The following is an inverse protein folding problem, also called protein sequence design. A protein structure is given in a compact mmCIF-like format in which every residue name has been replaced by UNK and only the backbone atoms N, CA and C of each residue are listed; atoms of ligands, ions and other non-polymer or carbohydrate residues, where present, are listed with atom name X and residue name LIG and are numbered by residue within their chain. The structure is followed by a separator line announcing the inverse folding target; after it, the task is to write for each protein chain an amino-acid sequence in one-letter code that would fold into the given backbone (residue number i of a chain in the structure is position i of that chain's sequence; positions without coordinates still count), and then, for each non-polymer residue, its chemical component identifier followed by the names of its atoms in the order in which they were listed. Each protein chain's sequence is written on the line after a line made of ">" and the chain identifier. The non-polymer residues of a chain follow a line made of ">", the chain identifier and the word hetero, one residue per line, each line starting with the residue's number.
data_IF_333268377991
#
_entry.id   IF_333268377991
#
_cell.length_a   1.000
_cell.length_b   1.000
_cell.length_c   1.000
_cell.angle_alpha   90.00
_cell.angle_beta   90.00
_cell.angle_gamma   90.00
#
_symmetry.space_group_name_H-M   'P 1'
#
loop_
_entity.id
_entity.type
_entity.pdbx_description
1 polymer ?
#
# COMPACT_ATOMS: atom_id res chain seq x y z
N UNK A 1 41.68 9.36 22.82
CA UNK A 1 40.82 10.22 21.42
C UNK A 1 39.77 9.71 21.87
N UNK A 2 38.47 10.71 21.65
CA UNK A 2 37.33 10.52 22.30
C UNK A 2 36.76 11.06 20.42
N UNK A 3 35.89 10.02 20.21
CA UNK A 3 35.42 9.63 19.24
C UNK A 3 33.98 10.48 18.89
N UNK A 4 33.49 11.90 19.38
CA UNK A 4 32.57 12.21 19.44
C UNK A 4 32.03 11.72 17.65
N UNK A 5 30.51 10.98 17.87
CA UNK A 5 29.85 10.94 16.46
C UNK A 5 29.10 12.29 16.79
N UNK A 6 28.53 12.71 15.40
CA UNK A 6 27.82 13.91 15.10
C UNK A 6 26.39 13.52 15.52
N UNK A 7 26.10 14.73 16.34
CA UNK A 7 24.40 14.82 16.42
C UNK A 7 23.52 14.55 15.67
N UNK A 8 22.80 13.64 15.76
CA UNK A 8 21.50 13.11 14.59
C UNK A 8 20.72 14.42 14.31
N UNK A 9 20.71 15.19 13.15
CA UNK A 9 19.79 16.43 13.52
C UNK A 9 18.07 15.48 13.33
N UNK A 10 17.59 16.23 14.54
CA UNK A 10 16.02 15.46 14.60
C UNK A 10 15.53 16.75 14.14
N UNK A 11 15.07 17.27 12.99
CA UNK A 11 14.55 18.36 11.99
C UNK A 11 14.06 18.42 10.74
N UNK A 12 13.58 16.94 10.24
CA UNK A 12 13.25 17.05 8.89
C UNK A 12 11.50 17.23 9.37
N UNK A 13 10.60 18.47 9.26
CA UNK A 13 9.28 17.79 9.13
C UNK A 13 8.99 17.06 8.16
N UNK A 14 7.95 15.74 7.84
CA UNK A 14 7.75 15.03 7.25
C UNK A 14 7.14 16.02 6.43
N UNK A 15 8.34 16.13 5.45
CA UNK A 15 7.51 16.90 3.74
C UNK A 15 6.34 15.43 3.27
N UNK A 16 5.15 15.83 3.45
CA UNK A 16 4.31 14.92 2.36
C UNK A 16 4.67 14.92 1.10
N UNK A 17 5.42 13.45 1.01
CA UNK A 17 6.07 13.40 -0.75
C UNK A 17 4.78 13.55 -1.65
N UNK A 18 4.85 14.55 -2.93
CA UNK A 18 3.68 14.20 -3.57
C UNK A 18 3.16 12.98 -4.20
N UNK A 19 2.13 13.03 -4.66
CA UNK A 19 1.39 11.58 -5.26
C UNK A 19 1.60 12.15 -6.64
N UNK A 20 2.19 11.52 -7.35
CA UNK A 20 2.52 12.18 -8.63
C UNK A 20 0.73 11.09 -10.09
N UNK A 21 0.23 11.73 -10.55
CA UNK A 21 -0.61 10.83 -11.37
C UNK A 21 0.21 9.71 -12.09
N UNK A 22 -0.08 8.57 -12.44
CA UNK A 22 -0.01 7.63 -13.45
C UNK A 22 -0.84 7.20 -14.47
N UNK A 23 -0.62 6.84 -15.05
CA UNK A 23 -1.20 5.88 -16.32
C UNK A 23 -0.73 4.93 -16.91
N UNK A 24 -1.60 3.92 -16.74
CA UNK A 24 -1.54 2.91 -17.61
C UNK A 24 -2.31 2.34 -18.30
N UNK A 25 -2.25 0.92 -19.22
CA UNK A 25 -2.87 0.73 -20.55
C UNK A 25 -4.78 1.01 -19.97
N UNK A 26 -5.00 0.81 -18.81
CA UNK A 26 -6.60 0.38 -18.61
C UNK A 26 -7.07 1.81 -17.01
N UNK A 27 -5.80 2.03 -16.63
CA UNK A 27 -6.00 2.98 -15.24
C UNK A 27 -5.60 4.18 -14.98
N UNK A 28 -5.50 4.85 -14.37
CA UNK A 28 -5.28 6.10 -14.08
C UNK A 28 -5.55 5.79 -12.15
N UNK A 29 -4.26 6.22 -11.91
CA UNK A 29 -3.35 6.52 -10.59
C UNK A 29 -3.45 7.78 -10.45
N UNK A 30 -4.17 8.38 -9.66
CA UNK A 30 -4.15 9.76 -8.47
C UNK A 30 -4.16 9.76 -7.57
N UNK A 31 -3.80 10.56 -6.63
CA UNK A 31 -3.80 11.07 -5.61
C UNK A 31 -5.38 10.30 -4.56
N UNK A 32 -5.31 9.91 -3.96
CA UNK A 32 -6.68 9.91 -3.71
C UNK A 32 -6.92 10.93 -2.69
N UNK A 33 -8.36 11.04 -2.46
CA UNK A 33 -9.02 11.94 -2.07
C UNK A 33 -10.65 11.96 -0.80
N UNK A 34 -10.50 12.51 0.05
CA UNK A 34 -11.34 12.38 1.30
C UNK A 34 -12.71 11.89 0.33
N UNK A 35 -13.25 12.44 -1.04
CA UNK A 35 -14.22 11.63 -1.99
C UNK A 35 -14.60 10.47 -2.31
N UNK A 36 -13.32 9.90 -3.10
CA UNK A 36 -13.49 8.52 -2.66
C UNK A 36 -13.79 7.53 -1.73
N UNK A 37 -13.95 7.84 -0.36
CA UNK A 37 -14.88 7.53 0.79
C UNK A 37 -16.23 6.83 0.24
N UNK A 38 -16.69 7.75 -0.70
CA UNK A 38 -18.29 7.39 -1.26
C UNK A 38 -17.96 6.19 -2.04
N UNK A 39 -17.34 5.91 -2.64
CA UNK A 39 -17.31 4.76 -3.86
C UNK A 39 -16.50 3.71 -3.25
N UNK A 40 -15.68 3.81 -2.25
CA UNK A 40 -15.06 2.76 -1.58
C UNK A 40 -16.13 2.08 -0.34
N UNK A 41 -16.85 2.94 0.41
CA UNK A 41 -17.17 2.84 1.59
C UNK A 41 -18.11 1.03 1.54
N UNK A 42 -18.72 0.76 0.72
CA UNK A 42 -19.43 -0.39 0.30
C UNK A 42 -18.37 -1.49 0.73
N UNK A 43 -17.15 -1.85 -0.27
CA UNK A 43 -16.41 -2.89 0.46
C UNK A 43 -15.91 -2.04 1.75
N UNK A 44 -15.23 -1.12 2.10
CA UNK A 44 -15.01 -1.29 4.14
C UNK A 44 -15.76 -1.18 4.69
N UNK A 45 -16.77 -0.94 4.38
CA UNK A 45 -17.25 -1.46 5.66
C UNK A 45 -18.03 -2.94 6.08
N UNK A 46 -17.50 -3.54 4.53
CA UNK A 46 -17.56 -4.86 4.75
C UNK A 46 -16.70 -5.85 5.73
N UNK A 47 -17.20 -6.71 6.45
CA UNK A 47 -16.67 -7.52 7.52
C UNK A 47 -15.54 -8.35 6.75
N UNK A 48 -15.92 -8.76 5.64
CA UNK A 48 -14.89 -9.95 5.07
C UNK A 48 -13.96 -8.74 3.98
N UNK A 49 -13.99 -8.19 3.71
CA UNK A 49 -12.94 -7.13 3.38
C UNK A 49 -12.12 -6.87 4.52
N UNK A 50 -12.51 -6.27 5.38
CA UNK A 50 -12.06 -5.64 6.27
C UNK A 50 -11.25 -6.60 7.49
N UNK A 51 -11.58 -8.15 7.06
CA UNK A 51 -11.10 -8.77 7.71
C UNK A 51 -9.30 -9.31 7.47
N UNK A 52 -8.46 -8.33 6.83
CA UNK A 52 -7.35 -8.37 6.47
C UNK A 52 -6.49 -6.93 6.56
N UNK A 53 -7.80 -6.37 7.36
CA UNK A 53 -6.88 -5.30 7.91
C UNK A 53 -7.17 -5.13 9.48
N UNK A 54 -6.20 -4.34 10.10
CA UNK A 54 -5.79 -4.35 11.18
C UNK A 54 -7.42 -3.58 12.10
N UNK A 55 -8.00 -3.13 11.39
CA UNK A 55 -9.23 -2.32 12.05
C UNK A 55 -10.24 -2.86 11.87
N UNK A 56 -11.39 -2.28 12.17
CA UNK A 56 -13.08 -2.93 12.47
C UNK A 56 -12.80 -2.63 11.04
N UNK A 57 -14.23 -2.74 10.40
CA UNK A 57 -15.41 -2.13 9.13
C UNK A 57 -15.59 -0.64 9.64
N UNK A 58 -15.42 0.21 8.66
CA UNK A 58 -15.81 1.49 8.61
C UNK A 58 -17.52 1.44 9.12
N UNK A 59 -18.46 2.33 10.00
CA UNK A 59 -19.69 2.03 10.14
C UNK A 59 -20.21 3.39 9.14
N UNK A 60 -19.48 4.28 8.85
CA UNK A 60 -20.26 5.27 7.96
C UNK A 60 -19.16 5.64 6.98
N UNK A 61 -19.61 6.76 5.69
CA UNK A 61 -19.51 7.37 4.99
C UNK A 61 -18.01 8.67 5.42
N UNK A 62 -19.00 9.40 6.57
CA UNK A 62 -18.12 10.04 7.36
C UNK A 62 -16.60 9.69 8.21
N UNK A 63 -17.16 8.78 8.66
CA UNK A 63 -15.74 8.09 9.50
C UNK A 63 -14.79 7.68 8.65
N UNK A 64 -14.90 6.86 7.12
CA UNK A 64 -14.20 6.87 6.02
C UNK A 64 -13.02 8.29 5.55
N UNK A 65 -14.64 9.14 5.13
CA UNK A 65 -13.42 10.80 5.06
C UNK A 65 -12.80 10.98 6.21
N UNK A 66 -13.28 10.92 7.24
CA UNK A 66 -12.16 11.26 8.46
C UNK A 66 -10.92 10.71 8.43
N UNK A 67 -10.89 9.51 7.68
CA UNK A 67 -9.98 8.33 7.62
C UNK A 67 -9.18 8.56 6.73
N UNK A 68 -9.77 9.20 5.34
CA UNK A 68 -9.09 9.75 4.26
C UNK A 68 -8.50 10.73 4.50
N UNK A 69 -8.71 11.63 5.11
CA UNK A 69 -8.55 13.04 5.12
C UNK A 69 -7.02 13.05 5.18
N UNK A 70 -5.98 13.83 4.70
CA UNK A 70 -4.29 14.06 4.68
C UNK A 70 -4.03 13.93 6.10
N UNK A 71 -2.79 13.03 6.65
CA UNK A 71 -2.66 12.71 7.86
C UNK A 71 -0.36 12.58 7.56
N UNK A 72 0.01 13.51 8.35
CA UNK A 72 1.35 13.72 8.44
C UNK A 72 2.24 12.27 8.88
N UNK A 73 1.47 11.19 8.22
CA UNK A 73 1.70 9.70 8.27
C UNK A 73 2.96 9.51 7.52
N UNK A 74 3.55 9.87 6.34
CA UNK A 74 4.11 9.85 5.47
C UNK A 74 3.86 8.85 4.12
N UNK A 75 2.92 8.39 4.28
CA UNK A 75 2.00 7.39 3.56
C UNK A 75 1.48 8.10 2.27
N UNK A 76 1.68 7.58 1.23
CA UNK A 76 1.03 8.39 0.00
C UNK A 76 0.53 7.35 -0.40
N UNK A 77 -0.96 7.81 -1.17
CA UNK A 77 -1.95 6.55 -1.65
C UNK A 77 -2.62 7.09 -3.12
N UNK A 78 -2.75 6.44 -4.10
CA UNK A 78 -3.12 6.70 -5.17
C UNK A 78 -4.12 6.11 -5.04
N UNK A 79 -5.50 6.66 -5.48
CA UNK A 79 -6.40 5.93 -6.01
C UNK A 79 -6.57 5.38 -7.07
N UNK A 80 -7.04 3.94 -7.02
CA UNK A 80 -7.57 3.44 -8.95
C UNK A 80 -8.46 3.64 -9.16
N UNK A 81 -8.20 3.91 -10.25
CA UNK A 81 -9.94 4.31 -11.55
C UNK A 81 -9.31 4.08 -12.46
N UNK A 82 -10.27 3.94 -13.94
CA UNK A 82 -10.69 3.44 -15.05
C UNK A 82 -10.19 4.58 -15.72
N UNK A 83 -9.31 4.84 -16.97
CA UNK A 83 -9.42 5.57 -18.02
C UNK A 83 -10.79 5.83 -18.66
N UNK A 84 -10.96 7.16 -18.28
CA UNK A 84 -12.19 8.04 -18.45
C UNK A 84 -13.20 7.97 -17.43
N UNK A 85 -12.88 7.21 -16.57
CA UNK A 85 -14.01 7.22 -14.98
C UNK A 85 -12.94 7.35 -13.93
N UNK A 86 -13.26 8.55 -13.45
CA UNK A 86 -12.50 9.13 -12.15
C UNK A 86 -13.42 8.19 -10.72
N UNK A 87 -14.26 7.64 -10.93
CA UNK A 87 -14.79 6.72 -9.41
C UNK A 87 -13.65 5.96 -9.18
N UNK A 88 -13.39 5.96 -7.91
CA UNK A 88 -12.38 4.59 -7.68
C UNK A 88 -13.06 4.06 -7.02
N UNK A 89 -12.71 2.79 -7.58
CA UNK A 89 -12.18 1.26 -7.87
C UNK A 89 -11.31 0.32 -6.56
N UNK A 90 -10.51 0.90 -5.48
CA UNK A 90 -9.28 0.64 -4.99
C UNK A 90 -8.27 1.42 -4.80
N UNK A 91 -7.65 1.25 -4.23
CA UNK A 91 -6.24 2.30 -3.70
C UNK A 91 -4.92 1.19 -3.91
N UNK A 92 -3.77 2.00 -3.72
CA UNK A 92 -2.76 1.58 -3.46
C UNK A 92 -2.30 2.60 -2.50
N UNK A 93 -1.67 2.14 -1.37
CA UNK A 93 -0.44 2.83 -0.43
C UNK A 93 0.71 2.56 -0.35
N UNK A 94 1.60 3.77 -0.21
CA UNK A 94 3.17 3.32 0.26
C UNK A 94 3.59 4.25 0.88
N UNK A 95 4.30 3.48 1.96
CA UNK A 95 4.97 4.15 3.03
C UNK A 95 6.72 4.33 3.18
N UNK A 96 7.14 5.25 3.25
CA UNK A 96 8.68 4.96 3.29
C UNK A 96 8.66 4.66 4.76
N UNK A 97 9.75 3.94 5.08
CA UNK A 97 10.68 3.54 6.28
C UNK A 97 12.25 4.02 6.64
N UNK A 98 12.04 4.44 7.93
CA UNK A 98 12.26 5.47 8.71
C UNK A 98 14.41 5.37 7.91
N UNK A 99 14.46 4.07 7.76
CA UNK A 99 16.17 4.33 7.28
C UNK A 99 16.20 5.00 5.78
N UNK A 100 15.19 5.21 5.17
CA UNK A 100 14.72 5.82 3.81
C UNK A 100 15.16 4.52 2.62
N UNK A 101 14.60 4.85 1.61
CA UNK A 101 14.93 3.55 0.50
C UNK A 101 14.34 2.50 0.81
N UNK A 102 13.33 1.91 1.41
CA UNK A 102 12.53 1.17 2.03
C UNK A 102 11.04 1.30 1.96
N UNK A 103 10.44 1.10 1.07
CA UNK A 103 8.79 1.22 1.32
C UNK A 103 8.05 0.25 1.73
N UNK A 104 6.98 0.34 2.39
CA UNK A 104 6.02 -0.37 2.62
C UNK A 104 5.28 -0.65 1.59
N UNK A 105 3.98 -1.59 1.17
CA UNK A 105 3.05 -1.28 -0.26
C UNK A 105 1.84 -2.00 0.73
N UNK A 106 0.55 -1.51 0.67
CA UNK A 106 -0.64 -1.74 1.21
C UNK A 106 -1.71 -1.33 -0.20
N UNK A 107 -2.81 -2.42 -0.02
CA UNK A 107 -3.80 -2.26 -1.56
C UNK A 107 -4.82 -2.71 -1.11
N UNK A 108 -5.97 -1.87 -1.46
CA UNK A 108 -7.25 -2.71 -1.85
C UNK A 108 -7.88 -2.54 -3.15
N UNK A 109 -8.93 -3.40 -3.77
CA UNK A 109 -9.87 -3.31 -4.60
C UNK A 109 -11.16 -4.07 -4.55
N UNK A 110 -11.92 -3.17 -4.98
CA UNK A 110 -13.40 -3.18 -4.97
C UNK A 110 -13.63 -4.93 -5.36
N UNK A 111 -14.55 -5.03 -4.75
CA UNK A 111 -14.87 -6.73 -4.93
C UNK A 111 -15.43 -6.43 -6.63
N UNK A 112 -16.10 -5.81 -7.00
CA UNK A 112 -16.54 -5.37 -8.53
C UNK A 112 -15.12 -5.72 -9.54
N UNK A 113 -14.32 -5.19 -8.81
CA UNK A 113 -13.22 -5.13 -9.93
C UNK A 113 -11.88 -5.73 -9.72
N UNK A 114 -12.59 -7.11 -9.14
CA UNK A 114 -11.23 -8.33 -8.87
C UNK A 114 -11.54 -9.19 -9.80
N UNK A 115 -10.50 -9.77 -9.88
CA UNK A 115 -10.04 -11.23 -10.81
C UNK A 115 -9.90 -10.82 -12.02
N UNK A 116 -9.48 -9.72 -12.82
CA UNK A 116 -9.31 -8.73 -13.99
C UNK A 116 -7.75 -8.52 -14.40
N UNK A 117 -7.37 -9.37 -13.21
CA UNK A 117 -5.49 -7.93 -13.50
C UNK A 117 -5.38 -6.85 -12.88
N UNK A 118 -6.69 -6.58 -12.28
CA UNK A 118 -6.30 -5.02 -12.39
C UNK A 118 -5.34 -4.60 -10.93
N UNK A 119 -5.26 -5.24 -10.06
CA UNK A 119 -4.81 -4.92 -8.67
C UNK A 119 -3.30 -5.18 -9.07
N UNK A 120 -2.78 -6.28 -10.06
CA UNK A 120 -1.84 -6.63 -10.76
C UNK A 120 -0.96 -5.62 -11.01
N UNK A 121 -1.50 -4.88 -12.25
CA UNK A 121 -1.67 -3.41 -12.80
C UNK A 121 -1.28 -2.06 -12.20
N UNK A 122 -2.55 -1.96 -11.41
CA UNK A 122 -2.33 -0.64 -10.26
C UNK A 122 -0.75 -0.82 -9.38
N UNK A 123 -0.65 -2.25 -8.64
CA UNK A 123 0.32 -2.70 -7.88
C UNK A 123 2.17 -2.70 -8.66
N UNK A 124 1.55 -2.65 -10.06
CA UNK A 124 3.39 -2.84 -11.31
C UNK A 124 3.66 -1.54 -11.03
N UNK A 125 2.51 -0.71 -11.96
CA UNK A 125 2.74 1.04 -11.46
C UNK A 125 3.01 1.50 -10.45
N UNK A 126 2.82 1.27 -9.18
CA UNK A 126 3.70 1.93 -7.79
C UNK A 126 4.89 1.21 -7.59
N UNK A 127 5.17 0.40 -7.68
CA UNK A 127 6.49 -0.34 -7.68
C UNK A 127 7.53 0.42 -8.25
N UNK A 128 6.98 0.31 -9.79
CA UNK A 128 7.94 1.08 -10.73
C UNK A 128 8.27 2.19 -10.52
N UNK A 129 7.38 3.58 -10.19
CA UNK A 129 7.49 4.64 -9.56
C UNK A 129 8.40 4.81 -8.02
N UNK A 130 8.32 3.53 -7.35
CA UNK A 130 9.09 3.57 -5.97
C UNK A 130 10.41 3.19 -6.59
N UNK A 131 10.52 2.50 -7.00
CA UNK A 131 12.22 2.16 -8.02
C UNK A 131 12.77 3.58 -8.74
N UNK A 132 11.92 3.76 -9.37
CA UNK A 132 12.08 5.10 -10.28
C UNK A 132 12.65 6.03 -9.05
N UNK A 133 11.94 6.73 -7.90
CA UNK A 133 12.24 7.75 -7.07
C UNK A 133 13.59 7.12 -6.30
N UNK A 134 14.54 5.88 -6.78
CA UNK A 134 15.50 5.64 -6.10
C UNK A 134 15.05 4.77 -4.51
N UNK A 135 13.67 3.83 -4.41
CA UNK A 135 13.91 2.85 -3.41
C UNK A 135 14.60 1.37 -3.68
N UNK A 136 15.51 1.16 -2.85
CA UNK A 136 15.98 -0.13 -3.10
C UNK A 136 15.29 -1.48 -3.07
N UNK A 137 14.53 -1.37 -1.56
CA UNK A 137 13.23 -2.02 -1.58
C UNK A 137 12.03 -2.06 -1.41
N UNK A 138 10.50 -2.79 -1.97
CA UNK A 138 9.40 -2.52 -1.56
C UNK A 138 9.27 -3.66 -0.92
N UNK A 139 8.28 -3.79 0.42
CA UNK A 139 7.93 -4.77 0.87
C UNK A 139 6.25 -4.79 1.08
N UNK A 140 5.67 -6.11 1.27
CA UNK A 140 4.33 -5.71 2.27
C UNK A 140 4.73 -6.90 3.14
N UNK A 141 3.53 -6.31 4.30
CA UNK A 141 3.19 -6.93 5.32
C UNK A 141 1.69 -8.02 4.63
N UNK A 142 1.95 -9.55 4.58
CA UNK A 142 0.47 -10.07 4.66
C UNK A 142 -0.15 -11.11 5.64
N UNK A 143 -1.89 -10.93 6.12
CA UNK A 143 -1.96 -12.00 6.88
C UNK A 143 -1.57 -13.14 5.97
N UNK A 144 -1.31 -14.31 6.65
CA UNK A 144 -1.20 -15.95 6.41
C UNK A 144 -2.28 -16.52 5.67
N UNK A 145 -3.62 -16.18 5.76
CA UNK A 145 -4.73 -16.47 5.54
C UNK A 145 -5.55 -15.88 3.96
N UNK A 146 -4.81 -14.44 3.63
CA UNK A 146 -5.31 -13.86 2.64
C UNK A 146 -4.35 -14.56 1.36
N UNK A 147 -4.68 -15.60 1.02
CA UNK A 147 -4.59 -16.20 -0.50
C UNK A 147 -4.47 -15.34 -1.62
N UNK A 148 -5.28 -14.27 -1.57
CA UNK A 148 -5.47 -13.74 -2.98
C UNK A 148 -4.27 -12.88 -3.18
N UNK A 149 -3.78 -12.19 -1.66
CA UNK A 149 -2.86 -11.12 -1.18
C UNK A 149 -1.33 -11.58 -1.46
N UNK A 150 -1.44 -12.93 -1.18
CA UNK A 150 0.39 -13.87 -1.19
C UNK A 150 0.00 -13.95 -2.86
N UNK A 151 -0.84 -14.56 -3.73
CA UNK A 151 -1.00 -15.16 -4.73
C UNK A 151 -0.51 -13.92 -5.65
N UNK A 152 -1.04 -12.32 -5.46
CA UNK A 152 -0.47 -10.94 -6.04
C UNK A 152 1.00 -11.14 -5.86
N UNK A 153 1.15 -11.18 -4.47
CA UNK A 153 2.97 -10.60 -4.42
C UNK A 153 3.75 -11.28 -5.10
N UNK A 154 3.33 -12.66 -4.77
CA UNK A 154 4.28 -13.94 -5.10
C UNK A 154 4.32 -13.75 -7.06
N UNK A 155 3.18 -13.57 -7.70
CA UNK A 155 2.76 -13.30 -9.14
C UNK A 155 3.99 -11.53 -9.67
N UNK A 156 4.06 -10.90 -8.78
CA UNK A 156 4.68 -9.70 -8.68
C UNK A 156 6.36 -10.14 -8.50
N UNK A 157 6.51 -11.31 -8.24
CA UNK A 157 8.29 -11.46 -7.68
C UNK A 157 8.41 -11.20 -6.90
N UNK A 158 7.45 -10.85 -5.76
CA UNK A 158 7.89 -10.97 -4.07
C UNK A 158 8.46 -12.12 -3.64
N UNK A 159 9.54 -12.23 -2.42
CA UNK A 159 9.41 -13.44 -1.91
C UNK A 159 8.97 -13.38 -0.27
N UNK A 160 8.79 -14.40 -0.22
CA UNK A 160 8.71 -14.31 1.38
C UNK A 160 9.83 -14.26 2.23
N UNK A 161 10.01 -13.84 3.10
CA UNK A 161 11.12 -13.39 4.17
C UNK A 161 10.94 -13.76 5.53
N UNK A 162 9.94 -14.24 5.68
CA UNK A 162 9.56 -14.69 7.39
C UNK A 162 7.78 -14.25 7.23
N UNK A 163 7.86 -15.30 8.69
CA UNK A 163 6.75 -15.05 9.46
C UNK A 163 6.65 -14.28 10.93
N UNK A 164 5.59 -13.68 11.09
CA UNK A 164 5.86 -12.69 12.14
C UNK A 164 4.85 -13.04 13.09
N UNK A 165 5.34 -13.79 14.80
CA UNK A 165 3.88 -14.56 15.13
C UNK A 165 3.26 -13.46 15.94
N UNK A 166 1.90 -13.58 15.98
CA UNK A 166 1.17 -12.49 17.41
C UNK A 166 1.61 -11.21 16.52
N UNK A 167 2.39 -11.01 15.27
CA UNK A 167 2.69 -9.58 15.26
C UNK A 167 1.34 -8.25 15.22
N UNK A 168 0.38 -8.95 14.99
CA UNK A 168 -0.49 -7.95 14.79
C UNK A 168 -2.20 -7.94 15.77
N UNK A 169 -2.36 -7.13 16.59
CA UNK A 169 -3.78 -6.87 17.15
C UNK A 169 -4.49 -6.28 16.45
N UNK A 170 -5.71 -7.23 15.99
CA UNK A 170 -6.71 -6.47 15.08
C UNK A 170 -8.01 -6.57 15.70
N UNK A 171 -9.41 -5.99 14.91
CA UNK A 171 -10.38 -6.65 15.64
C UNK A 171 -10.86 -7.74 15.87
N UNK A 172 -10.10 -8.85 15.13
CA UNK A 172 -10.51 -9.91 14.98
C UNK A 172 -9.46 -10.86 16.27
N UNK A 173 -8.62 -10.31 16.73
CA UNK A 173 -7.95 -11.00 17.77
C UNK A 173 -6.48 -10.40 17.46
N UNK A 174 -5.34 -11.69 17.64
CA UNK A 174 -4.03 -11.59 17.76
C UNK A 174 -4.07 -12.42 16.21
N UNK A 175 -2.86 -12.02 15.57
CA UNK A 175 -2.75 -12.32 13.98
C UNK A 175 -1.29 -12.64 13.63
N UNK A 176 -0.99 -13.25 13.11
CA UNK A 176 0.53 -13.71 12.29
C UNK A 176 0.89 -12.63 11.52
N UNK A 177 1.39 -12.38 10.41
CA UNK A 177 1.89 -11.65 9.44
C UNK A 177 3.19 -12.57 8.79
N UNK A 178 3.22 -12.50 7.10
CA UNK A 178 3.84 -13.10 6.50
C UNK A 178 4.59 -11.49 5.80
N UNK A 179 6.16 -11.22 6.12
CA UNK A 179 6.48 -10.30 5.65
C UNK A 179 7.12 -11.12 3.60
N UNK A 180 6.36 -9.89 2.90
CA UNK A 180 7.10 -10.40 1.16
C UNK A 180 7.78 -8.99 1.23
N UNK A 181 9.47 -9.68 0.20
CA UNK A 181 10.14 -8.39 0.22
C UNK A 181 10.37 -8.45 -1.70
N UNK A 182 10.87 -7.59 -1.69
CA UNK A 182 11.11 -7.20 -3.28
C UNK A 182 12.22 -6.44 -3.60
N UNK A 183 13.17 -6.85 -4.10
CA UNK A 183 14.44 -5.94 -4.47
C UNK A 183 14.55 -5.20 -5.69
N UNK A 184 15.03 -3.96 -5.68
CA UNK A 184 15.13 -3.57 -6.94
C UNK A 184 15.71 -3.89 -8.07
N UNK A 185 16.96 -5.10 -8.02
CA UNK A 185 17.59 -5.65 -8.88
C UNK A 185 16.41 -6.80 -9.35
N UNK A 186 15.28 -7.27 -8.80
CA UNK A 186 14.82 -8.63 -8.86
C UNK A 186 13.91 -8.03 -9.72
N UNK A 187 13.54 -6.86 -9.49
CA UNK A 187 12.21 -6.55 -10.27
C UNK A 187 12.51 -5.92 -11.54
N UNK A 188 13.96 -5.29 -12.02
CA UNK A 188 15.04 -5.27 -13.28
C UNK A 188 14.64 -5.90 -13.98
N UNK A 189 15.59 -7.07 -13.29
CA UNK A 189 15.90 -8.30 -13.92
C UNK A 189 14.01 -9.28 -14.52
N UNK A 190 13.17 -9.10 -13.88
CA UNK A 190 11.64 -9.50 -14.50
C UNK A 190 11.04 -8.26 -15.69
N UNK A 191 10.97 -7.12 -15.95
CA UNK A 191 10.80 -6.36 -16.55
C UNK A 191 11.42 -5.84 -18.05
N UNK A 192 12.97 -6.18 -17.93
CA UNK A 192 13.77 -5.55 -18.97
C UNK A 192 14.57 -7.19 -19.81
#
# INVERSE_FOLDING_TARGET
>A
MANESPPLSVDQEPQTAAVPAMSTSRLRLRERSIDDAEALFEDMSDPAVMSWWSRAPFASVAELRANFAPSPSGWRTWAITRQGDDRAIGFVAAGEKRQGGVSEIGYLLARDAQGRGIAQEAVTAVIDRLFAEGQRRVFADCDPENRESIALLERLGFQLEGRLRAEWQTHMGTRDSLIYGLLTAEWRARTG
#
